data_IF_409066583645
#
_entry.id   IF_409066583645
#
_cell.length_a   1.000
_cell.length_b   1.000
_cell.length_c   1.000
_cell.angle_alpha   90.00
_cell.angle_beta   90.00
_cell.angle_gamma   90.00
#
_symmetry.space_group_name_H-M   'P 1'
#
loop_
_entity.id
_entity.type
_entity.pdbx_description
1 polymer ?
#
# COMPACT_ATOMS: atom_id res chain seq x y z
N UNK A 1 -27.37 73.28 -16.62
CA UNK A 1 -27.37 71.44 -17.07
C UNK A 1 -26.30 70.72 -16.22
N UNK A 2 -26.40 70.42 -15.35
CA UNK A 2 -25.20 69.18 -14.86
C UNK A 2 -24.64 68.23 -15.66
N UNK A 3 -24.20 68.04 -15.91
CA UNK A 3 -22.96 66.91 -16.70
C UNK A 3 -23.35 65.60 -16.13
N UNK A 4 -23.48 64.32 -16.29
CA UNK A 4 -23.85 63.25 -15.21
C UNK A 4 -22.34 62.32 -14.83
N UNK A 5 -22.18 61.89 -14.08
CA UNK A 5 -20.53 61.25 -13.83
C UNK A 5 -20.58 60.28 -14.55
N UNK A 6 -19.24 59.93 -15.25
CA UNK A 6 -18.40 58.81 -15.59
C UNK A 6 -18.80 57.45 -14.95
N UNK A 7 -19.03 57.00 -15.82
CA UNK A 7 -19.46 54.86 -15.44
C UNK A 7 -18.16 54.92 -14.72
N UNK A 8 -18.53 54.32 -13.37
CA UNK A 8 -17.51 53.50 -12.79
C UNK A 8 -16.46 52.47 -13.73
N UNK A 9 -15.15 52.61 -13.78
CA UNK A 9 -14.26 51.34 -14.27
C UNK A 9 -14.16 50.77 -13.78
N UNK A 10 -14.29 49.54 -15.07
CA UNK A 10 -14.69 48.48 -14.33
C UNK A 10 -13.21 47.38 -14.29
N UNK A 11 -12.72 46.96 -13.10
CA UNK A 11 -11.79 46.28 -12.41
C UNK A 11 -10.81 45.47 -13.66
N UNK A 12 -9.88 45.62 -13.74
CA UNK A 12 -9.37 44.85 -14.77
C UNK A 12 -9.37 43.15 -14.59
N UNK A 13 -9.68 42.94 -15.62
CA UNK A 13 -9.69 40.89 -15.59
C UNK A 13 -8.53 40.03 -14.96
N UNK A 14 -9.35 39.40 -14.28
CA UNK A 14 -8.22 38.67 -13.02
C UNK A 14 -7.00 38.14 -14.40
N UNK A 15 -5.94 37.58 -14.33
CA UNK A 15 -4.89 37.12 -14.58
C UNK A 15 -5.47 35.59 -15.10
N UNK A 16 -5.10 35.20 -16.62
CA UNK A 16 -5.20 33.71 -16.38
C UNK A 16 -4.73 32.51 -15.69
N UNK A 17 -5.97 32.06 -14.68
CA UNK A 17 -5.51 30.58 -14.23
C UNK A 17 -4.66 29.76 -15.30
N UNK A 18 -3.33 29.55 -14.51
CA UNK A 18 -2.03 28.76 -14.85
C UNK A 18 -2.99 27.22 -14.95
N UNK A 19 -1.78 26.51 -15.28
CA UNK A 19 -2.45 25.25 -15.89
C UNK A 19 -2.60 24.45 -14.95
N UNK A 20 -3.85 23.74 -14.40
CA UNK A 20 -4.38 23.44 -12.83
C UNK A 20 -4.35 21.41 -12.64
N UNK A 21 -3.73 21.51 -14.20
CA UNK A 21 -3.61 19.58 -14.78
C UNK A 21 -2.54 19.40 -15.78
N UNK A 22 -2.31 17.96 -16.03
CA UNK A 22 -1.70 17.85 -16.91
C UNK A 22 -2.10 16.88 -17.34
N UNK A 23 -1.98 16.44 -18.91
CA UNK A 23 -2.52 15.66 -20.08
C UNK A 23 -1.66 14.09 -19.66
N UNK A 24 -2.48 13.23 -19.51
CA UNK A 24 -2.24 11.93 -18.96
C UNK A 24 -1.64 11.19 -20.14
N UNK A 25 -1.03 11.39 -22.16
CA UNK A 25 -0.57 10.95 -23.34
C UNK A 25 0.25 12.03 -23.52
N UNK A 26 0.60 12.89 -23.30
CA UNK A 26 2.25 13.87 -23.37
C UNK A 26 2.35 14.82 -22.06
N UNK A 27 1.63 14.70 -21.01
CA UNK A 27 1.97 15.56 -19.95
C UNK A 27 2.04 17.12 -20.41
N UNK A 28 1.69 17.72 -21.40
CA UNK A 28 1.27 19.31 -20.96
C UNK A 28 0.34 19.94 -20.41
N UNK A 29 0.45 21.07 -19.80
CA UNK A 29 -0.51 21.42 -18.68
C UNK A 29 -1.60 22.46 -19.92
N UNK A 30 -2.75 21.94 -19.00
CA UNK A 30 -4.22 22.54 -19.55
C UNK A 30 -5.23 23.32 -18.51
N UNK A 31 -5.65 23.95 -19.48
CA UNK A 31 -6.76 24.90 -19.17
C UNK A 31 -7.75 24.19 -18.35
N UNK A 32 -8.58 25.15 -17.20
CA UNK A 32 -9.97 24.92 -16.64
C UNK A 32 -10.74 24.57 -18.07
N UNK A 33 -11.36 23.37 -18.16
CA UNK A 33 -13.06 23.47 -19.02
C UNK A 33 -12.60 23.22 -20.33
N UNK A 34 -10.81 23.03 -20.67
CA UNK A 34 -10.29 22.27 -22.05
C UNK A 34 -11.16 20.88 -22.57
N UNK A 35 -11.69 20.88 -23.23
CA UNK A 35 -12.35 19.75 -23.74
C UNK A 35 -11.12 18.76 -24.42
N UNK A 36 -9.95 19.20 -24.76
CA UNK A 36 -9.07 18.38 -25.38
C UNK A 36 -7.74 19.11 -25.34
N UNK A 37 -6.45 18.31 -25.21
CA UNK A 37 -5.72 18.69 -25.30
C UNK A 37 -4.67 19.35 -26.85
N UNK A 38 -4.55 20.16 -26.41
CA UNK A 38 -3.97 21.09 -27.54
C UNK A 38 -2.41 20.50 -28.50
N UNK A 39 -2.15 20.05 -27.81
CA UNK A 39 -0.35 19.77 -27.62
C UNK A 39 -0.31 17.84 -28.59
N UNK A 40 -1.69 17.19 -28.59
CA UNK A 40 -1.72 15.56 -28.61
C UNK A 40 -3.30 15.54 -29.10
N UNK A 41 -3.98 15.91 -28.80
CA UNK A 41 -5.05 15.71 -29.29
C UNK A 41 -6.31 14.77 -28.32
N UNK A 42 -5.96 14.31 -27.55
CA UNK A 42 -6.55 13.50 -26.54
C UNK A 42 -7.77 14.56 -25.60
N UNK A 43 -8.99 13.75 -25.83
CA UNK A 43 -9.78 14.68 -25.47
C UNK A 43 -10.02 14.28 -23.81
N UNK A 44 -9.70 15.18 -23.11
CA UNK A 44 -9.37 15.21 -21.91
C UNK A 44 -11.04 15.16 -20.88
N UNK A 45 -11.05 14.52 -19.36
CA UNK A 45 -12.05 13.88 -18.81
C UNK A 45 -12.53 15.80 -18.20
N UNK A 46 -13.65 16.65 -18.59
CA UNK A 46 -14.22 17.54 -17.93
C UNK A 46 -14.58 16.84 -16.68
N UNK A 47 -13.96 17.78 -15.92
CA UNK A 47 -14.94 17.14 -14.57
C UNK A 47 -15.47 18.26 -14.37
N UNK A 48 -16.77 17.62 -15.17
CA UNK A 48 -18.34 18.60 -14.92
C UNK A 48 -18.67 18.35 -13.72
N UNK A 49 -18.64 19.23 -12.92
CA UNK A 49 -19.76 19.26 -12.35
C UNK A 49 -20.49 18.73 -10.76
N UNK A 50 -20.27 18.99 -9.85
CA UNK A 50 -21.29 19.49 -8.83
C UNK A 50 -22.27 18.35 -8.77
N UNK A 51 -21.95 17.60 -8.01
CA UNK A 51 -23.17 16.61 -7.44
C UNK A 51 -22.34 15.85 -5.96
N UNK A 52 -23.20 16.10 -5.14
CA UNK A 52 -21.94 16.07 -3.51
C UNK A 52 -22.41 14.13 -3.55
N UNK A 53 -21.69 13.56 -3.94
CA UNK A 53 -21.18 11.93 -3.61
C UNK A 53 -20.01 12.01 -3.27
N UNK A 54 -19.15 13.07 -2.45
CA UNK A 54 -18.20 12.85 -2.40
C UNK A 54 -17.99 13.06 -0.76
N UNK A 55 -18.84 12.77 0.03
CA UNK A 55 -18.29 13.07 1.48
C UNK A 55 -18.04 11.53 1.65
N UNK A 56 -17.88 10.61 1.57
CA UNK A 56 -17.71 9.25 1.81
C UNK A 56 -16.41 8.64 1.51
N UNK A 57 -15.77 9.02 0.32
CA UNK A 57 -14.34 8.78 0.18
C UNK A 57 -13.20 9.88 1.42
N UNK A 58 -13.61 10.33 1.61
CA UNK A 58 -12.06 11.22 2.83
C UNK A 58 -12.04 10.84 4.39
N UNK A 59 -13.67 10.47 4.74
CA UNK A 59 -13.57 9.44 5.87
C UNK A 59 -13.12 8.46 5.59
N UNK A 60 -13.51 7.59 4.39
CA UNK A 60 -12.82 5.98 4.41
C UNK A 60 -11.23 5.88 3.99
N UNK A 61 -10.52 6.78 3.40
CA UNK A 61 -9.26 6.80 3.67
C UNK A 61 -8.10 6.80 4.75
N UNK A 62 -9.15 7.96 6.09
CA UNK A 62 -8.24 7.26 6.51
C UNK A 62 -9.00 6.34 7.75
N UNK A 63 -9.79 5.80 7.67
CA UNK A 63 -10.27 4.57 8.31
C UNK A 63 -9.42 3.13 7.97
N UNK A 64 -9.20 3.71 6.44
CA UNK A 64 -8.07 2.25 5.53
C UNK A 64 -6.75 1.91 6.25
N UNK A 65 -6.47 3.25 6.79
CA UNK A 65 -5.29 3.03 6.97
C UNK A 65 -4.62 2.21 8.61
N UNK A 66 -5.75 2.17 9.81
CA UNK A 66 -6.08 1.23 10.53
C UNK A 66 -6.30 0.25 11.03
N UNK A 67 -7.17 -0.67 10.15
CA UNK A 67 -7.96 -1.57 10.10
C UNK A 67 -7.14 -2.20 8.83
N UNK A 68 -7.04 -3.49 8.72
CA UNK A 68 -6.20 -4.62 7.81
C UNK A 68 -7.52 -5.34 7.54
N UNK A 69 -8.44 -5.29 7.95
CA UNK A 69 -9.14 -6.50 7.69
C UNK A 69 -10.33 -5.78 7.20
N UNK A 70 -10.59 -5.25 6.24
CA UNK A 70 -11.81 -4.33 5.48
C UNK A 70 -12.98 -4.91 4.47
N UNK A 71 -13.65 -5.45 4.30
CA UNK A 71 -14.31 -6.87 3.90
C UNK A 71 -14.96 -5.93 2.53
N UNK A 72 -14.59 -5.07 1.62
CA UNK A 72 -15.48 -4.37 0.61
C UNK A 72 -16.32 -3.78 0.89
N UNK A 73 -17.48 -3.22 -0.15
CA UNK A 73 -18.13 -2.44 -0.16
C UNK A 73 -19.51 -2.66 0.22
N UNK A 74 -19.13 -4.08 0.97
CA UNK A 74 -20.59 -4.63 1.97
C UNK A 74 -20.89 -3.77 3.22
N UNK A 75 -19.50 -3.53 3.74
CA UNK A 75 -19.39 -2.97 5.26
C UNK A 75 -20.39 -1.81 5.54
N UNK A 76 -20.51 -0.92 4.30
CA UNK A 76 -21.05 0.27 4.18
C UNK A 76 -22.57 -0.25 4.51
N UNK A 77 -23.30 -0.65 3.63
CA UNK A 77 -24.74 -0.93 3.42
C UNK A 77 -24.93 -1.63 5.07
N UNK A 78 -24.08 -2.39 4.96
CA UNK A 78 -24.61 -2.82 6.30
C UNK A 78 -24.19 -1.81 7.49
N UNK A 79 -23.56 -1.55 7.87
CA UNK A 79 -23.45 -0.09 8.98
C UNK A 79 -24.60 0.62 9.02
N UNK A 80 -24.88 1.00 7.56
CA UNK A 80 -26.63 2.02 6.97
C UNK A 80 -27.37 1.11 7.88
N UNK A 81 -27.52 0.00 7.25
CA UNK A 81 -28.54 -0.90 7.79
C UNK A 81 -28.36 -1.33 9.86
N UNK A 82 -27.44 -1.31 9.77
CA UNK A 82 -27.10 -1.15 11.62
C UNK A 82 -27.24 0.28 12.36
N UNK A 83 -27.12 1.26 11.62
CA UNK A 83 -27.86 2.26 11.81
C UNK A 83 -29.37 2.66 11.92
N UNK A 84 -29.67 2.27 11.18
CA UNK A 84 -31.45 2.62 11.03
C UNK A 84 -31.94 1.34 12.05
N UNK A 85 -31.52 0.35 11.71
CA UNK A 85 -31.92 -0.64 13.15
C UNK A 85 -31.96 -0.28 14.98
N UNK A 86 -30.71 0.31 14.62
CA UNK A 86 -30.63 0.91 16.58
C UNK A 86 -31.07 2.18 16.31
N UNK A 87 -31.45 2.93 15.46
CA UNK A 87 -32.60 3.88 15.30
C UNK A 87 -34.16 3.69 15.59
N UNK A 88 -34.13 2.53 14.61
CA UNK A 88 -35.26 1.67 15.52
C UNK A 88 -35.82 1.07 16.79
N UNK A 89 -34.18 0.31 17.17
CA UNK A 89 -34.37 0.00 18.32
C UNK A 89 -34.41 0.98 19.47
N UNK A 90 -33.74 2.16 19.57
CA UNK A 90 -33.91 3.33 20.65
C UNK A 90 -35.50 4.14 20.48
N UNK A 91 -35.95 4.17 19.55
CA UNK A 91 -37.59 4.53 19.50
C UNK A 91 -38.55 3.34 20.23
N UNK A 92 -37.75 1.93 19.88
CA UNK A 92 -38.69 0.81 20.96
C UNK A 92 -38.26 0.54 22.09
N UNK A 93 -37.17 0.84 22.29
CA UNK A 93 -36.83 0.88 23.88
C UNK A 93 -37.36 2.15 24.72
N UNK A 94 -37.41 3.52 24.21
CA UNK A 94 -37.78 4.45 24.28
C UNK A 94 -39.42 4.18 25.25
N UNK A 95 -40.18 3.25 24.55
CA UNK A 95 -41.09 2.73 24.66
C UNK A 95 -41.40 1.64 26.43
N UNK A 96 -40.27 1.36 26.57
CA UNK A 96 -40.07 0.01 27.42
C UNK A 96 -39.72 -0.02 28.53
N UNK A 97 -39.45 1.17 29.19
CA UNK A 97 -38.39 1.41 30.26
C UNK A 97 -39.48 1.98 31.24
N UNK A 98 -39.71 1.28 31.77
CA UNK A 98 -40.23 1.02 33.44
C UNK A 98 -39.91 -0.64 34.09
N UNK A 99 -39.01 -0.11 33.95
CA UNK A 99 -38.70 -1.43 35.76
C UNK A 99 -37.26 -1.29 35.98
N UNK A 100 -36.62 -0.72 36.51
CA UNK A 100 -35.47 -0.75 37.04
C UNK A 100 -35.04 -1.52 38.42
N UNK A 101 -34.22 -2.61 38.60
CA UNK A 101 -33.81 -3.80 39.23
C UNK A 101 -32.44 -3.54 39.47
N UNK A 102 -31.34 -2.90 40.35
CA UNK A 102 -30.04 -3.72 40.47
C UNK A 102 -29.65 -4.69 40.41
N UNK A 103 -28.77 -5.22 39.73
CA UNK A 103 -28.02 -6.43 40.12
C UNK A 103 -26.80 -6.19 40.41
N UNK A 104 -26.42 -6.59 41.75
CA UNK A 104 -24.65 -6.65 42.06
C UNK A 104 -24.30 -7.73 41.99
N UNK A 105 -22.94 -7.25 41.06
CA UNK A 105 -21.54 -8.22 41.07
C UNK A 105 -20.32 -7.56 41.91
N UNK A 106 -19.92 -7.96 42.91
CA UNK A 106 -18.28 -7.73 43.63
C UNK A 106 -17.57 -9.12 42.65
N UNK A 107 -16.01 -8.36 42.37
CA UNK A 107 -15.09 -9.53 42.42
C UNK A 107 -13.87 -9.56 43.04
N UNK A 108 -13.56 -9.70 44.12
CA UNK A 108 -11.77 -9.48 44.81
C UNK A 108 -11.42 -10.21 43.77
N UNK A 109 -9.94 -9.59 44.07
CA UNK A 109 -8.25 -9.98 43.37
C UNK A 109 -7.51 -10.27 44.47
N UNK A 110 -7.21 -11.13 44.82
CA UNK A 110 -5.88 -11.03 45.56
C UNK A 110 -4.58 -11.96 45.04
N UNK A 111 -3.41 -11.72 45.67
CA UNK A 111 -2.49 -12.16 44.63
C UNK A 111 -1.75 -13.49 45.07
N UNK A 112 -0.46 -13.97 44.39
CA UNK A 112 0.75 -14.47 45.05
C UNK A 112 1.52 -14.54 43.13
N UNK A 113 2.77 -14.37 43.06
CA UNK A 113 4.43 -13.97 43.58
C UNK A 113 5.07 -15.20 43.41
N UNK A 114 6.15 -15.47 42.78
CA UNK A 114 7.69 -15.58 43.15
C UNK A 114 8.30 -17.22 42.00
N UNK A 115 9.09 -16.92 41.72
CA UNK A 115 10.27 -17.52 41.47
C UNK A 115 11.07 -17.43 40.25
N UNK A 116 12.42 -17.16 40.40
CA UNK A 116 13.20 -17.67 39.06
C UNK A 116 14.56 -18.53 39.74
N UNK A 117 14.75 -19.66 39.27
CA UNK A 117 15.62 -20.45 39.81
C UNK A 117 17.24 -21.54 38.37
N UNK A 118 18.28 -20.46 38.96
CA UNK A 118 19.14 -20.82 38.38
C UNK A 118 19.96 -21.72 37.35
N UNK A 119 21.28 -21.30 37.24
CA UNK A 119 21.71 -22.25 36.06
C UNK A 119 23.31 -22.22 36.44
N UNK A 120 24.15 -23.15 36.77
CA UNK A 120 25.43 -23.86 36.58
C UNK A 120 26.51 -23.45 36.32
N UNK A 121 27.69 -22.89 37.12
CA UNK A 121 28.99 -23.52 37.95
C UNK A 121 29.68 -24.96 36.46
N UNK A 122 30.64 -23.87 36.17
CA UNK A 122 32.42 -24.52 35.74
C UNK A 122 32.82 -25.55 35.87
N UNK A 123 33.21 -26.03 34.70
CA UNK A 123 35.05 -25.50 34.13
C UNK A 123 35.75 -26.93 35.01
N UNK A 124 37.07 -27.74 34.80
CA UNK A 124 38.19 -28.36 33.10
C UNK A 124 38.39 -29.39 33.60
N UNK A 125 39.88 -29.72 32.91
CA UNK A 125 40.65 -29.78 31.88
C UNK A 125 41.14 -31.48 31.20
N UNK A 126 41.98 -32.19 30.20
CA UNK A 126 43.25 -31.44 30.86
C UNK A 126 44.47 -31.16 29.27
N UNK A 127 45.41 -30.63 29.23
CA UNK A 127 46.93 -31.17 28.91
C UNK A 127 46.85 -31.89 28.04
N UNK A 128 48.28 -31.29 26.81
CA UNK A 128 49.61 -30.82 27.38
C UNK A 128 50.70 -30.30 26.14
N UNK A 129 51.52 -29.87 26.31
CA UNK A 129 53.10 -29.82 25.64
C UNK A 129 53.66 -28.40 25.19
N UNK A 130 54.72 -28.03 26.32
CA UNK A 130 55.76 -26.88 26.07
C UNK A 130 56.59 -26.93 24.67
N UNK A 131 56.88 -26.08 24.43
CA UNK A 131 58.48 -25.55 24.08
C UNK A 131 58.47 -23.38 23.81
N UNK A 132 59.46 -23.68 24.89
CA UNK A 132 60.82 -22.21 24.60
C UNK A 132 60.96 -21.69 23.73
N UNK A 133 60.72 -20.00 23.65
CA UNK A 133 61.43 -19.08 23.03
C UNK A 133 61.68 -17.70 24.36
N UNK A 134 62.97 -16.98 23.70
CA UNK A 134 63.63 -15.88 23.93
C UNK A 134 63.22 -14.64 24.27
N UNK A 135 63.26 -14.03 25.39
CA UNK A 135 62.93 -12.65 25.51
C UNK A 135 63.89 -11.60 25.36
N UNK A 136 63.22 -10.65 24.10
CA UNK A 136 63.77 -10.02 23.56
C UNK A 136 62.47 -8.61 24.02
N UNK A 137 63.10 -7.51 24.37
CA UNK A 137 62.34 -6.50 25.29
C UNK A 137 61.24 -5.89 23.85
N UNK A 138 59.74 -5.64 24.21
CA UNK A 138 59.00 -5.74 23.36
C UNK A 138 59.19 -3.72 22.44
N UNK A 139 59.46 -3.71 20.66
CA UNK A 139 58.78 -2.45 20.52
C UNK A 139 57.96 -1.93 21.28
N UNK A 140 57.45 -0.15 21.55
CA UNK A 140 56.48 0.30 21.27
C UNK A 140 55.00 -0.10 20.33
N UNK A 141 53.91 -0.11 21.12
CA UNK A 141 52.93 -1.10 19.93
C UNK A 141 52.53 0.22 18.79
N UNK A 142 52.20 -0.37 18.13
CA UNK A 142 51.58 0.87 17.05
C UNK A 142 50.17 1.52 16.98
N UNK A 143 50.06 2.17 16.74
CA UNK A 143 48.53 3.11 16.64
C UNK A 143 47.64 2.04 16.55
N UNK A 144 46.36 1.67 17.10
CA UNK A 144 45.38 1.13 16.74
C UNK A 144 45.68 1.24 15.42
N UNK A 145 44.82 0.37 14.32
CA UNK A 145 44.27 0.37 13.19
C UNK A 145 43.21 0.71 12.99
N UNK A 146 42.68 1.88 12.05
CA UNK A 146 41.75 2.69 12.13
C UNK A 146 40.15 2.04 11.84
N UNK A 147 39.30 2.39 12.64
CA UNK A 147 38.18 1.16 13.00
C UNK A 147 37.25 1.11 11.36
N UNK A 148 37.06 -0.37 11.13
CA UNK A 148 36.88 -0.71 9.44
C UNK A 148 35.66 0.15 9.60
N UNK A 149 36.16 0.85 7.72
CA UNK A 149 34.62 1.31 7.20
C UNK A 149 33.01 0.76 7.73
N UNK A 150 32.14 1.49 7.79
CA UNK A 150 30.91 1.00 8.35
C UNK A 150 30.87 -0.12 7.27
N UNK A 151 29.79 -1.38 7.32
CA UNK A 151 29.33 -1.67 6.01
C UNK A 151 28.75 -1.59 5.38
N UNK A 152 28.68 -1.24 3.61
CA UNK A 152 27.42 -0.58 3.10
C UNK A 152 26.58 -0.89 3.21
N UNK A 153 25.57 0.08 2.94
CA UNK A 153 24.28 0.07 3.62
C UNK A 153 23.69 -1.02 2.45
N UNK A 154 22.43 -1.43 2.84
CA UNK A 154 21.81 -2.79 2.58
C UNK A 154 21.67 -2.11 1.24
N UNK A 155 21.46 -3.39 0.04
CA UNK A 155 21.02 -2.41 -0.95
C UNK A 155 19.01 -2.57 -1.12
N UNK A 156 19.20 -1.24 -1.96
CA UNK A 156 17.44 -1.04 -1.94
C UNK A 156 16.54 -1.52 -2.48
N UNK A 157 15.03 -2.01 -1.60
CA UNK A 157 14.22 -3.04 -2.26
C UNK A 157 14.51 -3.14 -3.63
N UNK A 158 14.05 -4.53 -4.29
CA UNK A 158 13.82 -4.18 -5.92
C UNK A 158 12.46 -4.02 -6.12
N UNK A 159 12.65 -2.67 -6.63
CA UNK A 159 11.32 -2.59 -7.48
C UNK A 159 10.76 -3.25 -8.47
N UNK A 160 9.55 -3.10 -8.69
CA UNK A 160 8.60 -4.12 -9.22
C UNK A 160 9.12 -4.15 -10.78
N UNK A 161 9.07 -5.08 -11.29
CA UNK A 161 9.74 -5.49 -12.65
C UNK A 161 8.91 -5.38 -13.66
N UNK A 162 9.44 -5.04 -14.63
CA UNK A 162 8.80 -4.97 -16.50
C UNK A 162 8.85 -6.25 -16.76
N UNK A 163 6.89 -7.30 -17.54
CA UNK A 163 6.94 -8.12 -18.56
C UNK A 163 8.07 -7.88 -19.16
N UNK A 164 8.72 -9.16 -19.73
CA UNK A 164 9.93 -9.45 -20.78
C UNK A 164 8.92 -8.45 -22.30
N UNK A 165 9.31 -7.67 -23.10
CA UNK A 165 8.56 -7.53 -24.43
C UNK A 165 8.91 -8.86 -25.65
N UNK A 166 7.64 -8.86 -25.83
CA UNK A 166 7.93 -9.84 -27.10
C UNK A 166 7.91 -11.29 -26.54
N UNK A 167 7.97 -11.62 -25.28
CA UNK A 167 7.87 -12.70 -24.56
C UNK A 167 6.33 -13.52 -24.28
N UNK A 168 5.92 -14.90 -24.72
CA UNK A 168 4.88 -15.22 -23.92
C UNK A 168 5.18 -16.10 -23.12
N UNK A 169 5.10 -16.38 -21.27
CA UNK A 169 5.16 -16.95 -19.99
C UNK A 169 3.95 -17.27 -19.57
N UNK A 170 4.30 -17.75 -18.13
CA UNK A 170 3.09 -17.80 -17.48
C UNK A 170 3.76 -17.13 -15.99
N UNK A 171 2.66 -16.73 -15.54
CA UNK A 171 3.05 -16.00 -13.65
C UNK A 171 1.83 -16.46 -13.28
N UNK A 172 1.82 -15.96 -11.27
CA UNK A 172 1.05 -15.50 -11.01
C UNK A 172 0.41 -14.21 -11.02
N UNK A 173 -1.07 -14.43 -11.25
CA UNK A 173 -1.71 -13.11 -10.82
C UNK A 173 -2.24 -12.55 -9.37
N UNK A 174 -1.79 -11.56 -9.13
CA UNK A 174 -1.89 -11.04 -7.39
C UNK A 174 -2.75 -10.90 -7.66
N UNK A 175 -3.41 -9.67 -8.32
CA UNK A 175 -4.91 -8.39 -8.21
C UNK A 175 -4.83 -8.08 -10.14
N UNK A 176 -6.10 -7.75 -9.80
CA UNK A 176 -6.36 -6.95 -11.16
C UNK A 176 -6.76 -5.76 -11.17
N UNK A 177 -5.93 -4.76 -11.05
CA UNK A 177 -6.65 -3.38 -10.42
C UNK A 177 -7.34 -2.56 -11.91
N UNK A 178 -8.74 -1.97 -11.69
CA UNK A 178 -9.15 -1.49 -13.21
C UNK A 178 -8.28 0.13 -13.75
N UNK A 179 -8.04 -0.12 -14.17
CA UNK A 179 -7.20 1.31 -15.40
C UNK A 179 -7.93 2.66 -15.04
N UNK A 180 -9.35 2.33 -14.49
CA UNK A 180 -9.43 3.72 -13.49
C UNK A 180 -9.18 4.18 -12.47
N UNK A 181 -8.68 3.12 -11.38
CA UNK A 181 -8.12 3.42 -10.56
C UNK A 181 -6.49 4.11 -10.46
N UNK A 182 -6.96 3.91 -11.59
CA UNK A 182 -4.88 4.10 -12.25
C UNK A 182 -3.77 3.67 -11.77
N UNK A 183 -3.11 3.59 -12.55
CA UNK A 183 -1.27 3.12 -12.22
C UNK A 183 -1.06 2.54 -10.86
N UNK A 184 -0.91 4.08 -9.97
CA UNK A 184 -0.37 4.40 -8.53
C UNK A 184 -1.15 2.61 -7.83
N UNK A 185 -2.44 2.66 -8.23
CA UNK A 185 -3.41 2.12 -7.25
C UNK A 185 -2.72 0.34 -7.50
N UNK A 186 -2.29 -0.19 -8.84
CA UNK A 186 -1.59 -1.37 -8.93
C UNK A 186 -0.28 -1.48 -8.75
N UNK A 187 0.60 0.19 -8.25
CA UNK A 187 1.86 -0.19 -7.91
C UNK A 187 2.17 -0.27 -6.20
N UNK A 188 0.97 0.36 -5.41
CA UNK A 188 0.84 0.22 -4.24
C UNK A 188 0.47 -1.69 -4.03
N UNK A 189 0.03 -2.20 -4.78
CA UNK A 189 -0.75 -3.27 -4.88
C UNK A 189 0.84 -4.45 -4.96
N UNK A 190 1.49 -3.99 -6.00
CA UNK A 190 2.80 -4.57 -6.07
C UNK A 190 3.57 -4.38 -4.92
N UNK A 191 4.00 -3.05 -4.12
CA UNK A 191 4.66 -3.14 -3.38
C UNK A 191 4.60 -4.12 -2.21
N UNK A 192 3.15 -3.96 -1.88
CA UNK A 192 2.52 -4.73 -0.53
C UNK A 192 2.96 -6.02 -0.81
N UNK A 193 2.84 -6.98 -2.04
CA UNK A 193 3.65 -8.47 -2.47
C UNK A 193 5.27 -8.10 -2.38
N UNK A 194 5.74 -7.17 -2.72
CA UNK A 194 7.48 -6.96 -2.41
C UNK A 194 7.77 -7.16 -0.81
N UNK A 195 6.80 -6.21 0.40
CA UNK A 195 6.47 -6.37 1.34
C UNK A 195 6.24 -7.81 2.18
N UNK A 196 5.58 -8.33 1.26
CA UNK A 196 5.30 -9.94 1.89
C UNK A 196 6.32 -10.95 1.47
N UNK A 197 7.17 -10.45 1.29
CA UNK A 197 8.24 -11.61 0.57
C UNK A 197 8.25 -12.00 -0.81
N UNK A 198 7.27 -11.50 -1.83
CA UNK A 198 6.95 -12.29 -3.10
C UNK A 198 8.35 -11.48 -3.84
N UNK A 199 8.86 -12.04 -4.67
CA UNK A 199 10.40 -11.60 -5.66
C UNK A 199 9.36 -11.47 -7.04
N UNK A 200 10.40 -10.82 -8.22
CA UNK A 200 9.87 -10.29 -9.18
C UNK A 200 8.44 -10.46 -9.49
N UNK A 201 7.72 -9.35 -8.71
CA UNK A 201 6.69 -8.36 -8.74
C UNK A 201 6.73 -7.25 -9.44
N UNK A 202 5.61 -7.78 -10.70
CA UNK A 202 5.16 -6.29 -12.14
C UNK A 202 3.86 -5.94 -11.79
N UNK A 203 3.93 -4.90 -12.52
CA UNK A 203 2.60 -4.31 -12.92
C UNK A 203 2.75 -4.48 -14.82
N UNK A 204 1.38 -5.01 -15.52
CA UNK A 204 1.30 -4.71 -16.72
C UNK A 204 0.05 -4.36 -16.91
N UNK A 205 -0.19 -3.70 -18.50
CA UNK A 205 -1.44 -2.93 -18.75
C UNK A 205 -1.70 -4.18 -19.67
N UNK A 206 -2.98 -4.55 -19.23
CA UNK A 206 -3.73 -6.15 -19.73
C UNK A 206 -4.12 -5.63 -21.44
N UNK A 207 -4.40 -4.35 -21.47
CA UNK A 207 -4.68 -4.01 -23.08
C UNK A 207 -3.95 -4.09 -24.17
N UNK A 208 -2.81 -4.47 -23.51
CA UNK A 208 -1.14 -4.58 -24.32
C UNK A 208 -1.33 -6.23 -24.97
N UNK A 209 -1.77 -7.26 -24.29
CA UNK A 209 -1.87 -8.89 -24.16
C UNK A 209 -3.31 -9.38 -25.09
N UNK A 210 -3.18 -9.70 -26.38
CA UNK A 210 -4.04 -10.86 -27.07
C UNK A 210 -4.71 -11.45 -26.17
N UNK A 211 -4.61 -12.14 -24.58
CA UNK A 211 -5.19 -13.03 -24.13
C UNK A 211 -5.70 -13.13 -22.69
N UNK A 212 -4.56 -11.28 -22.59
CA UNK A 212 -6.09 -11.07 -21.43
C UNK A 212 -6.90 -10.00 -21.52
N UNK A 213 -7.95 -9.82 -20.36
CA UNK A 213 -8.95 -8.76 -20.02
C UNK A 213 -8.65 -7.72 -20.31
N UNK A 214 -9.16 -6.91 -21.02
CA UNK A 214 -8.46 -5.33 -21.39
C UNK A 214 -9.18 -4.76 -20.27
N UNK A 215 -8.62 -3.30 -20.09
CA UNK A 215 -9.11 -2.55 -19.00
C UNK A 215 -8.37 -2.60 -17.66
N UNK A 216 -7.22 -3.31 -17.38
CA UNK A 216 -6.93 -3.38 -16.32
C UNK A 216 -5.41 -3.42 -16.24
N UNK A 217 -5.14 -3.46 -14.71
CA UNK A 217 -3.72 -3.43 -13.95
C UNK A 217 -3.63 -4.42 -13.88
N UNK A 218 -2.67 -5.59 -14.73
CA UNK A 218 -2.41 -6.61 -13.79
C UNK A 218 -1.44 -6.92 -13.04
N UNK A 219 -1.22 -7.01 -11.70
CA UNK A 219 -0.02 -7.11 -10.89
C UNK A 219 0.46 -9.14 -10.89
N UNK A 220 1.78 -8.91 -10.69
CA UNK A 220 2.00 -9.91 -11.22
C UNK A 220 2.84 -10.82 -10.48
N UNK A 221 3.48 -11.67 -9.77
CA UNK A 221 4.12 -12.52 -9.48
C UNK A 221 5.27 -13.26 -10.67
N UNK A 222 6.37 -13.16 -10.67
CA UNK A 222 7.28 -13.94 -11.74
C UNK A 222 7.04 -13.85 -13.27
N UNK A 223 7.82 -14.51 -13.69
CA UNK A 223 7.59 -14.79 -15.34
C UNK A 223 8.84 -16.01 -15.55
N UNK A 224 7.36 -17.07 -15.86
CA UNK A 224 7.85 -18.58 -15.47
C UNK A 224 7.82 -19.13 -17.46
N UNK A 225 8.38 -20.19 -17.49
CA UNK A 225 8.63 -20.58 -19.14
C UNK A 225 7.47 -21.78 -19.15
N UNK A 226 7.15 -22.38 -17.59
CA UNK A 226 5.97 -23.62 -17.90
C UNK A 226 5.17 -22.80 -16.55
N UNK A 227 3.72 -23.44 -16.93
CA UNK A 227 2.36 -23.86 -15.95
C UNK A 227 3.29 -23.88 -14.86
N UNK A 228 3.97 -25.15 -14.73
CA UNK A 228 4.38 -26.26 -13.42
C UNK A 228 5.37 -25.39 -12.40
N UNK A 229 5.90 -24.70 -13.06
CA UNK A 229 7.11 -23.26 -12.36
C UNK A 229 5.86 -22.54 -11.58
N UNK A 230 5.16 -21.46 -12.36
CA UNK A 230 4.20 -20.82 -11.81
C UNK A 230 3.21 -21.39 -10.90
N UNK A 231 3.11 -23.04 -10.78
CA UNK A 231 2.13 -23.50 -9.78
C UNK A 231 2.89 -23.67 -8.52
N UNK A 232 4.24 -23.95 -8.89
CA UNK A 232 5.21 -24.52 -7.42
C UNK A 232 5.03 -23.51 -7.00
N UNK A 233 4.86 -21.84 -7.12
CA UNK A 233 4.95 -20.33 -6.34
C UNK A 233 3.67 -20.05 -6.10
N UNK A 234 2.57 -20.45 -6.56
CA UNK A 234 1.34 -19.88 -6.29
C UNK A 234 0.83 -20.60 -4.48
N UNK A 235 0.88 -21.38 -4.20
CA UNK A 235 0.43 -21.40 -2.96
C UNK A 235 1.11 -19.98 -1.62
N UNK A 236 2.44 -19.79 -1.99
CA UNK A 236 3.28 -18.54 -1.71
C UNK A 236 2.34 -17.31 -1.59
N UNK A 237 2.10 -16.88 -3.23
CA UNK A 237 1.33 -15.91 -3.03
C UNK A 237 -0.14 -16.04 -2.85
N UNK A 238 -0.91 -17.07 -2.45
CA UNK A 238 -2.06 -17.02 -1.82
C UNK A 238 -1.88 -16.64 -0.48
N UNK A 239 -0.94 -16.94 0.33
CA UNK A 239 -1.00 -17.11 1.33
C UNK A 239 -1.43 -15.47 1.97
N UNK A 240 -0.67 -14.11 0.86
CA UNK A 240 -0.90 -12.49 1.12
C UNK A 240 -2.28 -12.48 0.02
N UNK A 241 -2.18 -13.85 -1.33
CA UNK A 241 -3.64 -13.05 -1.85
C UNK A 241 -4.30 -14.10 -2.76
N UNK A 242 -5.23 -14.16 -1.34
CA UNK A 242 -6.19 -15.31 -1.65
C UNK A 242 -6.87 -15.85 -2.90
N UNK A 243 -7.07 -14.67 -3.86
CA UNK A 243 -7.61 -14.89 -5.09
C UNK A 243 -6.52 -14.84 -6.14
N UNK A 244 -5.21 -15.07 -6.01
CA UNK A 244 -3.67 -15.39 -6.94
C UNK A 244 -4.37 -16.54 -7.42
N UNK A 245 -3.63 -16.46 -9.06
CA UNK A 245 -3.88 -17.60 -9.75
C UNK A 245 -3.11 -17.69 -10.80
N UNK A 246 -2.78 -18.84 -11.39
CA UNK A 246 -1.80 -18.77 -12.47
C UNK A 246 -2.45 -18.47 -14.08
N UNK A 247 -2.07 -17.03 -14.47
CA UNK A 247 -1.98 -17.08 -16.35
C UNK A 247 -0.88 -17.29 -17.23
N UNK A 248 -1.21 -17.57 -18.25
CA UNK A 248 -0.13 -17.89 -19.50
C UNK A 248 -0.44 -15.82 -20.17
N UNK A 249 0.42 -15.14 -19.77
CA UNK A 249 0.72 -13.70 -20.93
C UNK A 249 1.21 -14.23 -22.50
N UNK A 250 0.56 -13.69 -23.10
CA UNK A 250 0.81 -13.43 -24.41
C UNK A 250 0.40 -12.17 -25.02
N UNK A 251 1.79 -11.67 -25.66
CA UNK A 251 1.31 -10.85 -26.61
C UNK A 251 0.66 -10.59 -27.48
#
# INVERSE_FOLDING_TARGET
MAVPPPPPEEPPAPPPAGPEGACPRCNAGYAPGQEYCLECGLRLPLFQGVLPVHVVPALSRAWQRRVPWYPGDWLWPVLFGLVVATLGATLAILSTRDTDGPTIIATDSGPTDTGPVTTTTTVPPPTDTTVTTVTEPPPPPPPPPPPPPPPPPPPPPAGPIKWPVGKSGFTVILASVAQGDGLPSARAVAQKALDSGLTDVGVLNSSNYSNLTPGYYVVFAGVFDSLGEAENVLPEAKSTFPGAYTRQVSP
#
